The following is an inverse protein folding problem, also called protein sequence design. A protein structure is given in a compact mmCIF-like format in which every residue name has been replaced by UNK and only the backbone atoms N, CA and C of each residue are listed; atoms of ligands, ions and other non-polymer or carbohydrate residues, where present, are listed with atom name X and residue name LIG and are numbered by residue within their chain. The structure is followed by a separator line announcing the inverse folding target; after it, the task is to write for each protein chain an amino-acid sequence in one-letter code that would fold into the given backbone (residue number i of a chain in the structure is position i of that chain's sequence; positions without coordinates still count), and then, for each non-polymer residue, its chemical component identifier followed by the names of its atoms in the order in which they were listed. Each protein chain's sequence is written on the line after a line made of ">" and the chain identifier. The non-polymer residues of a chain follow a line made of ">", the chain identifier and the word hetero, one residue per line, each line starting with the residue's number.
data_IF_499623318750
#
_entry.id   IF_499623318750
#
_cell.length_a   1.000
_cell.length_b   1.000
_cell.length_c   1.000
_cell.angle_alpha   90.00
_cell.angle_beta   90.00
_cell.angle_gamma   90.00
#
_symmetry.space_group_name_H-M   'P 1'
#
loop_
_entity.id
_entity.type
_entity.pdbx_description
1 polymer ?
#
# COMPACT_ATOMS: atom_id res chain seq x y z
N UNK A 1 -3.43 21.12 -28.04
CA UNK A 1 -4.76 21.84 -27.34
C UNK A 1 -5.23 21.25 -26.00
N UNK A 2 -4.44 21.82 -24.97
CA UNK A 2 -4.70 20.79 -23.40
C UNK A 2 -6.27 21.11 -23.00
N UNK A 3 -6.88 20.12 -23.25
CA UNK A 3 -8.28 19.99 -22.75
C UNK A 3 -8.62 20.99 -21.55
N UNK A 4 -9.51 21.79 -21.53
CA UNK A 4 -10.19 23.11 -21.01
C UNK A 4 -10.45 22.81 -19.72
N UNK A 5 -10.19 21.73 -18.53
CA UNK A 5 -10.82 21.02 -17.49
C UNK A 5 -9.77 20.78 -16.40
N UNK A 6 -8.22 20.58 -17.16
CA UNK A 6 -7.28 20.42 -16.10
C UNK A 6 -6.72 21.63 -14.88
N UNK A 7 -6.93 20.87 -13.64
CA UNK A 7 -6.97 21.94 -12.76
C UNK A 7 -5.51 22.14 -12.20
N UNK A 8 -4.70 21.70 -13.07
CA UNK A 8 -3.34 21.09 -12.31
C UNK A 8 -2.60 20.83 -13.80
N UNK A 9 -0.99 21.44 -14.06
CA UNK A 9 0.05 21.19 -14.32
C UNK A 9 0.25 19.62 -14.49
N UNK A 10 0.19 18.92 -13.25
CA UNK A 10 0.57 17.43 -13.17
C UNK A 10 -1.05 16.84 -13.75
N UNK A 11 -0.89 15.74 -14.09
CA UNK A 11 -1.60 14.52 -14.49
C UNK A 11 -1.72 13.63 -13.04
N UNK A 12 -2.78 13.03 -13.30
CA UNK A 12 -3.06 11.87 -12.42
C UNK A 12 -2.00 10.93 -12.64
N UNK A 13 -1.65 10.47 -11.85
CA UNK A 13 -0.74 9.13 -12.14
C UNK A 13 -0.26 8.29 -11.04
N UNK A 14 -0.26 7.04 -11.43
CA UNK A 14 -0.09 5.82 -10.59
C UNK A 14 1.10 5.27 -10.53
N UNK A 15 1.57 5.24 -9.25
CA UNK A 15 2.84 4.57 -9.07
C UNK A 15 3.60 3.63 -7.91
N UNK A 16 3.82 2.42 -7.93
CA UNK A 16 4.89 1.89 -6.78
C UNK A 16 4.91 2.70 -5.63
N UNK A 17 4.11 2.84 -4.71
CA UNK A 17 4.50 3.79 -3.59
C UNK A 17 6.00 3.59 -2.63
N UNK A 18 6.77 2.36 -2.93
CA UNK A 18 8.28 2.09 -3.22
C UNK A 18 8.80 3.02 -3.97
N UNK A 19 8.44 3.30 -4.76
CA UNK A 19 9.52 3.98 -5.46
C UNK A 19 9.41 5.95 -5.28
N UNK A 20 8.04 6.18 -4.45
CA UNK A 20 7.74 6.98 -3.79
C UNK A 20 8.84 7.33 -2.94
N UNK A 21 9.02 6.10 -1.93
CA UNK A 21 9.20 6.59 -1.05
C UNK A 21 11.10 6.32 -1.12
N UNK A 22 11.55 5.98 -2.41
CA UNK A 22 13.36 5.61 -2.62
C UNK A 22 13.52 7.11 -3.36
N UNK A 23 12.56 7.84 -4.08
CA UNK A 23 12.79 9.24 -4.08
C UNK A 23 13.07 10.15 -2.68
N UNK A 24 12.23 9.84 -1.91
CA UNK A 24 12.51 10.40 -0.89
C UNK A 24 13.52 10.19 -0.01
N UNK A 25 14.14 9.12 -0.19
CA UNK A 25 15.38 8.39 0.62
C UNK A 25 16.39 9.21 -0.01
N UNK A 26 16.41 8.71 -1.12
CA UNK A 26 17.37 9.28 -2.62
C UNK A 26 17.60 11.00 -2.11
N UNK A 27 16.64 12.09 -1.76
CA UNK A 27 16.59 13.07 -1.43
C UNK A 27 16.84 13.33 -0.25
N UNK A 28 16.37 12.77 0.96
CA UNK A 28 16.79 13.01 2.17
C UNK A 28 18.31 12.54 2.28
N UNK A 29 19.02 11.53 1.88
CA UNK A 29 20.39 11.01 1.80
C UNK A 29 21.54 12.60 1.23
N UNK A 30 20.68 12.92 0.13
CA UNK A 30 21.60 14.10 -0.70
C UNK A 30 21.93 15.29 -0.20
N UNK A 31 20.09 15.12 0.52
CA UNK A 31 19.87 17.24 1.71
C UNK A 31 20.87 17.02 2.42
N UNK A 32 21.13 18.69 3.11
CA UNK A 32 22.14 19.43 3.95
C UNK A 32 22.00 18.63 4.99
N UNK A 33 21.31 17.92 5.40
CA UNK A 33 21.04 16.81 6.68
C UNK A 33 21.66 15.57 6.83
N UNK A 34 21.84 14.94 5.52
CA UNK A 34 22.53 13.12 5.09
C UNK A 34 21.33 12.95 5.70
N UNK A 35 20.24 12.71 6.19
CA UNK A 35 19.13 12.07 6.72
C UNK A 35 19.48 10.47 6.07
N UNK A 36 19.63 9.79 6.86
CA UNK A 36 18.92 8.06 6.37
C UNK A 36 18.17 7.47 7.58
N UNK A 37 17.46 6.91 7.87
CA UNK A 37 16.25 6.03 8.54
C UNK A 37 16.97 5.00 9.08
N UNK A 38 17.01 5.17 10.55
CA UNK A 38 17.49 3.86 11.05
C UNK A 38 16.42 2.86 11.36
N UNK A 39 16.68 1.81 10.56
CA UNK A 39 15.93 0.40 10.68
C UNK A 39 16.17 -0.32 11.83
N UNK A 40 14.96 -1.01 12.10
CA UNK A 40 14.53 -1.94 12.88
C UNK A 40 14.57 -1.78 13.98
N UNK A 41 14.61 -0.28 14.96
CA UNK A 41 13.82 -0.04 15.93
C UNK A 41 12.25 -0.18 16.36
N UNK A 42 12.01 -0.66 17.08
CA UNK A 42 10.28 -0.44 17.41
C UNK A 42 9.98 0.44 18.18
N UNK A 43 9.49 1.18 18.32
CA UNK A 43 8.73 2.39 19.25
C UNK A 43 8.14 1.58 20.41
N UNK A 44 8.05 1.32 21.73
CA UNK A 44 7.61 1.22 23.11
C UNK A 44 6.54 2.01 23.54
N UNK A 45 6.82 3.36 24.21
CA UNK A 45 6.36 4.30 24.74
C UNK A 45 7.39 5.76 24.93
N UNK A 46 6.42 6.63 24.79
CA UNK A 46 6.96 8.10 25.10
C UNK A 46 6.40 8.43 26.32
N UNK A 47 7.44 9.47 26.83
CA UNK A 47 6.87 10.37 28.36
C UNK A 47 7.30 11.72 28.12
N UNK A 48 6.75 12.59 28.47
CA UNK A 48 7.19 14.00 28.34
C UNK A 48 7.72 14.75 29.91
N UNK A 49 8.79 14.95 29.89
CA UNK A 49 8.95 15.44 31.45
C UNK A 49 9.66 17.19 31.17
N UNK A 50 9.01 17.57 32.01
CA UNK A 50 8.28 19.39 31.81
C UNK A 50 9.83 19.44 32.67
N UNK A 51 10.27 20.80 32.19
CA UNK A 51 11.55 21.37 33.01
C UNK A 51 13.20 21.06 31.83
N UNK A 52 13.17 19.80 31.32
CA UNK A 52 14.31 19.15 30.84
C UNK A 52 14.75 20.50 29.48
N UNK A 53 15.66 20.34 28.71
CA UNK A 53 16.08 20.66 26.85
C UNK A 53 15.47 19.91 26.15
N UNK A 54 15.80 18.24 26.73
CA UNK A 54 15.04 17.00 25.84
C UNK A 54 14.07 16.77 26.58
N UNK A 55 12.85 16.99 27.01
CA UNK A 55 11.55 16.80 27.24
C UNK A 55 10.58 15.68 27.25
N UNK A 56 11.18 14.62 25.97
CA UNK A 56 10.24 14.00 25.23
C UNK A 56 11.51 12.53 25.61
N UNK A 57 11.27 11.68 26.51
CA UNK A 57 11.67 10.69 26.80
C UNK A 57 11.01 9.17 25.77
N UNK A 58 12.11 8.83 25.14
CA UNK A 58 11.25 8.10 24.02
C UNK A 58 12.02 6.35 24.32
N UNK A 59 10.85 5.73 24.89
CA UNK A 59 11.77 3.95 24.86
C UNK A 59 11.28 3.21 23.28
N UNK A 60 12.68 2.81 22.89
CA UNK A 60 12.12 1.93 22.07
C UNK A 60 12.89 0.48 22.22
N UNK A 61 13.00 -0.72 21.28
CA UNK A 61 13.65 -1.82 21.24
C UNK A 61 14.36 -1.80 20.13
N UNK A 62 15.91 -2.06 20.38
CA UNK A 62 16.87 -1.96 19.07
C UNK A 62 16.48 -3.36 18.43
N UNK A 63 17.29 -3.65 16.93
CA UNK A 63 17.13 -4.55 16.34
C UNK A 63 17.81 -6.19 17.24
N UNK A 64 18.37 -5.72 18.06
CA UNK A 64 19.17 -6.69 18.88
C UNK A 64 18.33 -7.04 19.78
N UNK A 65 17.12 -6.44 19.98
CA UNK A 65 15.87 -6.77 21.16
C UNK A 65 16.42 -6.09 22.42
N UNK A 66 17.05 -5.23 22.43
CA UNK A 66 17.46 -4.87 23.76
C UNK A 66 16.69 -3.04 23.63
N UNK A 67 16.26 -2.53 25.11
CA UNK A 67 15.83 -1.42 25.29
C UNK A 67 16.34 -0.58 25.51
N UNK A 68 16.66 0.85 24.75
CA UNK A 68 16.90 2.21 25.01
C UNK A 68 16.32 3.30 24.94
N UNK A 69 17.01 4.34 25.42
CA UNK A 69 16.01 5.28 25.97
C UNK A 69 16.38 6.39 24.90
N UNK A 70 15.60 6.99 24.09
CA UNK A 70 16.17 8.13 23.55
C UNK A 70 15.39 9.49 23.74
N UNK A 71 16.16 10.59 24.49
CA UNK A 71 15.86 11.83 24.80
C UNK A 71 15.76 12.82 23.28
N UNK A 72 14.72 13.51 23.25
CA UNK A 72 14.26 14.43 22.41
C UNK A 72 13.84 16.32 22.56
N UNK A 73 13.64 16.93 22.25
CA UNK A 73 12.91 17.92 22.04
C UNK A 73 11.30 18.15 21.48
N UNK A 74 11.28 16.93 20.31
CA UNK A 74 9.88 16.67 19.80
C UNK A 74 9.89 15.55 19.55
N UNK A 75 9.13 14.81 19.22
CA UNK A 75 8.64 13.22 18.27
C UNK A 75 7.30 13.44 17.74
N UNK A 76 7.56 13.28 16.36
CA UNK A 76 6.38 13.17 15.28
C UNK A 76 6.19 11.59 15.08
N UNK A 77 4.86 11.51 15.31
CA UNK A 77 3.97 10.18 15.09
C UNK A 77 3.76 9.89 13.50
N UNK A 78 4.47 9.03 13.03
CA UNK A 78 4.47 8.73 11.52
C UNK A 78 3.96 7.01 11.35
N UNK A 79 3.44 6.50 12.44
CA UNK A 79 3.79 5.12 12.98
C UNK A 79 2.72 4.69 12.42
N UNK A 80 1.49 5.04 11.57
CA UNK A 80 0.40 4.60 11.24
C UNK A 80 -0.94 4.31 11.70
N UNK A 81 -2.01 3.54 11.36
CA UNK A 81 -3.47 3.57 11.74
C UNK A 81 -3.28 2.79 13.51
N UNK A 82 -2.55 2.56 13.71
CA UNK A 82 -2.25 1.97 15.05
C UNK A 82 -1.09 2.59 15.43
N UNK A 83 -0.98 4.00 15.24
CA UNK A 83 0.05 4.68 16.20
C UNK A 83 0.13 4.14 17.67
N UNK A 84 1.43 3.89 18.26
CA UNK A 84 1.65 4.13 19.97
C UNK A 84 2.06 5.53 20.10
N UNK A 85 2.32 5.76 19.34
CA UNK A 85 2.97 7.70 19.37
C UNK A 85 1.52 8.36 19.72
N UNK A 86 0.20 8.03 19.08
CA UNK A 86 -0.84 8.50 19.34
C UNK A 86 -1.78 8.15 20.61
N UNK A 87 -1.64 6.98 21.03
CA UNK A 87 -2.32 6.19 22.42
C UNK A 87 -1.13 7.00 23.49
N UNK A 88 -0.11 6.95 23.64
CA UNK A 88 0.25 7.86 24.43
C UNK A 88 0.42 9.22 24.44
N UNK A 89 -0.17 9.81 23.75
CA UNK A 89 -0.66 11.53 23.95
C UNK A 89 -2.04 11.28 23.77
N UNK A 90 -2.83 10.32 24.03
CA UNK A 90 -4.00 9.89 24.40
C UNK A 90 -5.24 10.74 23.08
N UNK A 91 -4.70 10.83 22.04
CA UNK A 91 -5.44 11.27 20.90
C UNK A 91 -6.41 10.35 20.73
N UNK A 92 -8.17 10.75 20.83
CA UNK A 92 -8.60 9.60 20.04
C UNK A 92 -9.02 9.87 18.96
N UNK A 93 -9.14 8.52 18.01
CA UNK A 93 -9.93 8.36 16.68
C UNK A 93 -11.55 8.06 16.63
N UNK A 94 -11.97 8.80 15.70
CA UNK A 94 -13.44 8.62 15.70
C UNK A 94 -13.13 7.75 14.77
N UNK A 95 -14.07 6.54 14.99
CA UNK A 95 -14.09 5.48 13.32
C UNK A 95 -15.92 5.66 12.94
N UNK A 96 -16.33 5.59 11.95
CA UNK A 96 -17.03 4.85 11.18
C UNK A 96 -17.07 3.51 11.49
N UNK A 97 -17.94 2.90 11.88
CA UNK A 97 -17.90 1.21 11.61
C UNK A 97 -18.37 0.56 10.58
N UNK A 98 -19.03 1.22 9.02
CA UNK A 98 -19.28 0.86 8.16
C UNK A 98 -17.99 0.75 7.24
N UNK A 99 -17.80 -0.53 7.49
CA UNK A 99 -16.15 -1.53 6.82
C UNK A 99 -16.44 -2.20 5.83
N UNK A 100 -16.37 -1.85 4.53
CA UNK A 100 -16.55 -2.40 2.97
C UNK A 100 -15.05 -2.95 2.99
N UNK A 101 -15.00 -4.53 2.77
CA UNK A 101 -13.72 -5.21 2.61
C UNK A 101 -13.63 -5.30 1.14
N UNK A 102 -12.07 -4.88 0.82
CA UNK A 102 -11.77 -5.04 -1.01
C UNK A 102 -10.99 -5.94 -0.78
N UNK A 103 -10.40 -7.40 -1.34
CA UNK A 103 -9.34 -7.99 -2.04
C UNK A 103 -8.26 -6.70 -3.07
N UNK A 104 -7.00 -6.58 -2.60
CA UNK A 104 -6.05 -5.76 -3.55
C UNK A 104 -4.92 -6.63 -4.42
N UNK A 105 -5.12 -6.85 -5.39
CA UNK A 105 -4.08 -7.96 -6.71
C UNK A 105 -3.18 -6.94 -7.37
N UNK A 106 -2.13 -6.93 -7.74
CA UNK A 106 -1.20 -6.68 -8.46
C UNK A 106 -0.84 -8.04 -9.50
N UNK A 107 -1.16 -7.38 -10.95
CA UNK A 107 -1.29 -8.95 -11.68
C UNK A 107 -1.01 -8.56 -13.11
N UNK A 108 0.05 -9.69 -13.70
CA UNK A 108 0.33 -9.81 -15.03
C UNK A 108 -0.62 -10.73 -15.52
N UNK A 109 -1.21 -10.13 -16.63
CA UNK A 109 -2.58 -10.97 -17.38
C UNK A 109 -2.86 -10.19 -18.79
N UNK A 110 -2.98 -11.83 -19.29
CA UNK A 110 -3.37 -11.92 -20.92
C UNK A 110 -4.78 -11.34 -20.45
N UNK A 111 -5.32 -10.50 -21.26
CA UNK A 111 -7.26 -9.95 -21.55
C UNK A 111 -7.40 -9.21 -22.90
N UNK A 112 -8.67 -9.90 -23.06
CA UNK A 112 -9.32 -8.95 -24.31
C UNK A 112 -10.14 -7.85 -23.73
N UNK A 113 -9.92 -7.65 -22.57
CA UNK A 113 -10.86 -6.57 -22.00
C UNK A 113 -10.60 -5.19 -22.27
N UNK A 114 -11.26 -4.50 -23.09
CA UNK A 114 -10.27 -3.21 -24.17
C UNK A 114 -9.78 -2.01 -23.12
N UNK A 115 -10.44 -1.79 -22.09
CA UNK A 115 -9.99 -0.78 -21.46
C UNK A 115 -8.73 -1.42 -20.28
N UNK A 116 -8.34 -2.65 -20.09
CA UNK A 116 -6.87 -2.84 -19.31
C UNK A 116 -6.35 -1.65 -19.13
N UNK A 117 -5.95 -0.49 -19.80
CA UNK A 117 -4.96 0.22 -19.64
C UNK A 117 -5.57 1.37 -19.28
N UNK A 118 -7.29 1.61 -18.72
CA UNK A 118 -7.61 2.52 -18.19
C UNK A 118 -7.98 2.47 -16.83
N UNK A 119 -8.22 3.55 -16.17
CA UNK A 119 -8.73 3.60 -14.30
C UNK A 119 -10.16 3.32 -14.84
N UNK A 120 -10.98 2.45 -14.62
CA UNK A 120 -12.24 2.18 -14.55
C UNK A 120 -12.77 1.11 -13.41
N UNK A 121 -13.87 1.96 -13.44
CA UNK A 121 -15.29 0.74 -12.22
C UNK A 121 -15.72 -0.02 -12.81
N UNK A 122 -15.92 -1.66 -12.70
CA UNK A 122 -16.49 -2.46 -13.35
C UNK A 122 -17.55 -3.01 -12.43
N UNK A 123 -18.76 -2.60 -13.12
CA UNK A 123 -19.81 -3.35 -12.04
C UNK A 123 -20.59 -4.24 -12.72
N UNK A 124 -20.92 -5.61 -11.98
CA UNK A 124 -21.48 -6.71 -12.36
C UNK A 124 -23.11 -6.66 -11.56
N UNK A 125 -24.07 -6.76 -12.21
CA UNK A 125 -25.09 -7.32 -11.33
C UNK A 125 -25.24 -8.38 -10.54
N UNK A 126 -24.50 -9.25 -10.42
CA UNK A 126 -24.52 -10.24 -9.62
C UNK A 126 -23.16 -10.75 -8.73
N UNK A 127 -21.80 -10.51 -9.48
CA UNK A 127 -20.46 -10.49 -9.16
C UNK A 127 -19.86 -9.23 -8.18
N UNK A 128 -20.31 -8.02 -8.41
CA UNK A 128 -20.07 -7.18 -7.23
C UNK A 128 -19.45 -6.28 -8.06
N UNK A 129 -17.98 -5.69 -7.73
CA UNK A 129 -17.63 -4.37 -8.14
C UNK A 129 -16.28 -4.24 -8.44
N UNK A 130 -15.18 -3.62 -9.01
CA UNK A 130 -14.23 -3.86 -9.29
C UNK A 130 -13.75 -2.56 -9.38
N UNK A 131 -12.58 -2.39 -8.62
CA UNK A 131 -12.13 -1.09 -9.21
C UNK A 131 -10.78 -1.40 -10.32
N UNK A 132 -10.16 -1.06 -11.37
CA UNK A 132 -9.39 -1.52 -12.24
C UNK A 132 -8.44 -0.09 -11.81
N UNK A 133 -7.21 -0.23 -11.88
CA UNK A 133 -6.12 0.78 -11.88
C UNK A 133 -4.83 0.01 -12.48
N UNK A 134 -4.62 0.60 -13.91
CA UNK A 134 -3.36 0.62 -14.45
C UNK A 134 -2.34 0.84 -13.92
N UNK A 135 -1.20 0.01 -14.00
CA UNK A 135 0.22 0.54 -13.23
C UNK A 135 1.68 0.72 -14.31
N UNK A 136 1.96 1.20 -13.65
CA UNK A 136 3.34 1.72 -13.97
C UNK A 136 3.94 0.43 -14.99
N UNK A 137 4.81 1.01 -15.76
CA UNK A 137 5.44 -0.29 -16.97
C UNK A 137 4.76 -0.85 -17.99
N UNK A 138 3.17 -0.13 -17.89
CA UNK A 138 2.38 -0.81 -19.60
C UNK A 138 2.19 -2.55 -19.41
N UNK A 139 2.27 -2.96 -18.41
CA UNK A 139 1.85 -4.27 -18.21
C UNK A 139 0.95 -4.62 -16.79
N UNK A 140 1.85 -4.14 -15.83
CA UNK A 140 1.07 -4.78 -14.52
C UNK A 140 -0.53 -3.70 -14.34
N UNK A 141 -1.83 -4.79 -13.82
CA UNK A 141 -2.63 -4.05 -13.36
C UNK A 141 -2.97 -4.40 -11.85
N UNK A 142 -3.78 -3.20 -11.02
CA UNK A 142 -4.27 -3.58 -10.32
C UNK A 142 -5.12 -3.77 -10.38
N UNK A 143 -6.26 -4.37 -9.70
CA UNK A 143 -7.30 -4.72 -9.47
C UNK A 143 -7.94 -5.25 -8.08
N UNK A 144 -8.96 -4.06 -7.46
CA UNK A 144 -9.30 -3.86 -6.16
C UNK A 144 -11.13 -4.17 -6.41
N UNK A 145 -11.13 -5.51 -6.03
CA UNK A 145 -12.35 -6.33 -5.73
C UNK A 145 -13.17 -6.63 -4.61
N UNK A 146 -14.47 -5.91 -4.43
CA UNK A 146 -15.20 -5.68 -3.79
C UNK A 146 -15.72 -6.99 -2.91
N UNK A 147 -15.54 -7.19 -1.50
CA UNK A 147 -15.69 -8.28 -0.92
C UNK A 147 -16.96 -8.39 0.00
N UNK A 148 -17.44 -7.30 0.01
CA UNK A 148 -18.97 -6.70 0.65
C UNK A 148 -18.77 -6.34 1.77
N UNK A 149 -19.43 -6.44 2.80
CA UNK A 149 -20.11 -5.78 4.10
C UNK A 149 -19.04 -6.82 5.04
N UNK A 150 -18.00 -5.98 6.09
CA UNK A 150 -17.66 -7.02 7.23
C UNK A 150 -18.00 -7.85 7.84
N UNK A 151 -19.50 -7.29 8.18
CA UNK A 151 -20.91 -7.62 8.77
C UNK A 151 -21.43 -9.55 8.59
N UNK A 152 -21.44 -9.60 7.36
CA UNK A 152 -21.87 -11.06 6.72
C UNK A 152 -20.66 -11.76 6.17
N UNK A 153 -19.73 -12.02 6.97
CA UNK A 153 -19.03 -13.17 7.19
C UNK A 153 -17.96 -13.60 8.89
N UNK A 154 -18.57 -14.73 9.20
CA UNK A 154 -17.55 -15.02 9.86
C UNK A 154 -15.98 -14.71 10.02
N UNK A 155 -14.96 -14.00 10.93
CA UNK A 155 -13.67 -13.77 10.31
C UNK A 155 -12.47 -14.94 10.15
N UNK A 156 -12.01 -15.50 9.16
CA UNK A 156 -11.33 -16.25 9.02
C UNK A 156 -10.21 -16.05 10.08
N UNK A 157 -9.68 -17.05 11.38
CA UNK A 157 -9.09 -16.97 12.16
C UNK A 157 -7.33 -16.78 10.73
N UNK A 158 -6.81 -15.93 10.86
CA UNK A 158 -5.03 -15.91 10.09
C UNK A 158 -5.01 -17.33 9.27
N UNK A 159 -5.45 -17.07 7.76
CA UNK A 159 -5.09 -17.99 6.71
C UNK A 159 -6.24 -18.01 5.67
N UNK A 160 -6.22 -17.03 5.44
CA UNK A 160 -6.77 -16.82 3.93
C UNK A 160 -6.05 -17.50 2.45
N UNK A 161 -6.57 -18.75 2.63
CA UNK A 161 -5.74 -19.56 1.65
C UNK A 161 -6.92 -19.15 0.10
N UNK A 162 -6.09 -18.58 -1.16
CA UNK A 162 -7.12 -18.66 -2.47
C UNK A 162 -7.82 -20.16 -2.72
N UNK A 163 -8.70 -20.16 -2.42
CA UNK A 163 -9.23 -21.26 -2.98
C UNK A 163 -9.45 -21.53 -4.82
N UNK A 164 -8.86 -22.04 -5.13
CA UNK A 164 -8.05 -22.34 -6.58
C UNK A 164 -8.36 -21.35 -7.57
N UNK A 165 -8.52 -20.87 -8.49
CA UNK A 165 -9.02 -20.21 -9.69
C UNK A 165 -8.50 -21.69 -10.82
N UNK A 166 -9.81 -22.90 -10.77
CA UNK A 166 -10.16 -23.74 -11.48
C UNK A 166 -10.35 -23.17 -13.11
N UNK A 167 -9.67 -22.21 -13.89
CA UNK A 167 -10.32 -22.01 -15.40
C UNK A 167 -10.33 -23.56 -15.74
N UNK A 168 -10.90 -24.04 -16.53
CA UNK A 168 -10.85 -25.31 -17.39
C UNK A 168 -9.59 -24.59 -18.58
N UNK A 169 -8.42 -25.16 -18.39
CA UNK A 169 -7.33 -25.00 -19.53
C UNK A 169 -7.97 -25.06 -20.83
N UNK A 170 -8.08 -24.65 -21.98
CA UNK A 170 -8.44 -24.88 -23.12
C UNK A 170 -6.64 -25.08 -23.86
N UNK A 171 -7.00 -26.02 -24.63
CA UNK A 171 -6.07 -27.13 -25.10
C UNK A 171 -5.35 -26.03 -25.72
N UNK A 172 -3.98 -25.54 -25.94
CA UNK A 172 -3.37 -25.07 -26.79
C UNK A 172 -3.36 -25.43 -28.18
N UNK A 173 -3.49 -25.05 -28.75
CA UNK A 173 -3.62 -25.57 -30.27
C UNK A 173 -2.04 -25.25 -30.94
N UNK A 174 -1.89 -26.66 -31.39
CA UNK A 174 -0.42 -26.88 -31.66
C UNK A 174 0.19 -25.73 -32.70
N UNK A 175 1.06 -25.48 -32.89
CA UNK A 175 2.02 -24.17 -33.52
C UNK A 175 2.32 -24.98 -34.34
N UNK A 176 1.99 -24.78 -36.05
CA UNK A 176 2.40 -25.99 -37.41
C UNK A 176 4.29 -25.52 -37.21
N UNK A 177 4.58 -26.42 -37.51
CA UNK A 177 6.55 -26.31 -37.46
C UNK A 177 6.77 -25.09 -38.71
N UNK A 178 7.90 -24.51 -38.38
CA UNK A 178 8.27 -23.60 -39.19
C UNK A 178 8.57 -24.64 -40.64
N UNK A 179 8.53 -24.20 -42.01
CA UNK A 179 9.30 -24.40 -42.99
C UNK A 179 10.92 -24.47 -42.69
N UNK A 180 11.66 -25.45 -42.98
CA UNK A 180 12.90 -25.81 -42.92
C UNK A 180 13.26 -24.45 -44.49
N UNK A 181 14.70 -23.88 -43.94
CA UNK A 181 14.58 -22.89 -44.93
C UNK A 181 16.03 -24.34 -46.02
N UNK A 182 15.49 -23.38 -47.22
CA UNK A 182 16.86 -24.72 -48.08
C UNK A 182 18.07 -23.11 -48.25
#
# INVERSE_FOLDING_TARGET
>A
MLPTTAVSEFPFLTVNQARVIDYFAEYAERGPARITPDFGYEFLELEVQEGEEHPVQVRLRDPQGQERTVRATYVVGCDGSRSRVRDCTGIEVVRDPSAHAWSVMDVLLETDFPDIRQKCGIQSDKDGTILLIPREGGFLARFSVSLGSIDDAPRPRSGGGIRACSSPATPATPTPPRPARA
#
